data_IF_223283949220
#
_entry.id   IF_223283949220
#
_cell.length_a   1.000
_cell.length_b   1.000
_cell.length_c   1.000
_cell.angle_alpha   90.00
_cell.angle_beta   90.00
_cell.angle_gamma   90.00
#
_symmetry.space_group_name_H-M   'P 1'
#
loop_
_entity.id
_entity.type
_entity.pdbx_description
1 polymer ?
#
# COMPACT_ATOMS: atom_id res chain seq x y z
N UNK A 1 44.05 -30.62 15.39
CA UNK A 1 44.30 -31.96 15.12
C UNK A 1 43.05 -32.91 14.03
N UNK A 2 43.37 -33.47 12.69
CA UNK A 2 42.67 -33.83 11.98
C UNK A 2 42.54 -35.37 12.34
N UNK A 3 41.74 -36.02 12.52
CA UNK A 3 41.72 -37.33 13.18
C UNK A 3 40.85 -38.18 11.48
N UNK A 4 41.77 -39.10 11.19
CA UNK A 4 41.42 -39.73 9.94
C UNK A 4 39.79 -40.81 10.21
N UNK A 5 38.81 -41.07 9.18
CA UNK A 5 37.60 -42.07 9.50
C UNK A 5 38.18 -42.82 9.89
N UNK A 6 39.17 -44.06 10.07
CA UNK A 6 39.89 -44.70 10.23
C UNK A 6 40.58 -44.79 12.26
N UNK A 7 40.30 -43.70 12.54
CA UNK A 7 40.92 -43.13 13.72
C UNK A 7 39.65 -43.18 14.68
N UNK A 8 38.94 -42.91 14.06
CA UNK A 8 37.02 -42.27 14.23
C UNK A 8 36.35 -43.86 14.98
N UNK A 9 36.86 -44.72 14.07
CA UNK A 9 36.03 -45.59 14.44
C UNK A 9 36.35 -46.45 14.95
N UNK A 10 37.97 -46.53 15.20
CA UNK A 10 38.87 -47.30 16.36
C UNK A 10 38.68 -47.02 17.37
N UNK A 11 38.47 -45.50 17.92
CA UNK A 11 39.41 -45.24 19.06
C UNK A 11 38.02 -44.70 20.17
N UNK A 12 37.15 -44.14 19.42
CA UNK A 12 35.36 -43.36 19.58
C UNK A 12 34.90 -44.43 20.38
N UNK A 13 33.80 -43.67 21.75
CA UNK A 13 33.05 -44.48 21.50
C UNK A 13 31.27 -43.82 20.78
N UNK A 14 30.54 -44.61 20.18
CA UNK A 14 29.38 -43.95 19.68
C UNK A 14 29.07 -42.64 19.65
N UNK A 15 28.48 -42.43 20.52
CA UNK A 15 28.11 -40.74 21.41
C UNK A 15 29.27 -39.89 20.80
N UNK A 16 30.75 -40.06 21.13
CA UNK A 16 31.47 -38.88 20.19
C UNK A 16 31.45 -39.08 19.01
N UNK A 17 31.36 -40.10 18.15
CA UNK A 17 31.58 -40.29 16.69
C UNK A 17 30.38 -39.58 15.80
N UNK A 18 29.45 -39.24 16.96
CA UNK A 18 27.92 -38.59 16.35
C UNK A 18 28.23 -37.31 16.65
N UNK A 19 28.93 -37.02 17.55
CA UNK A 19 28.92 -35.52 18.01
C UNK A 19 30.55 -34.92 16.81
N UNK A 20 31.44 -35.45 16.65
CA UNK A 20 32.53 -35.60 15.56
C UNK A 20 31.70 -35.13 13.84
N UNK A 21 31.20 -35.89 13.79
CA UNK A 21 30.04 -35.83 12.35
C UNK A 21 29.45 -35.04 12.23
N UNK A 22 28.52 -34.26 13.61
CA UNK A 22 27.62 -33.36 13.94
C UNK A 22 28.79 -32.20 13.71
N UNK A 23 30.14 -31.80 14.29
CA UNK A 23 30.46 -31.12 13.93
C UNK A 23 31.40 -30.68 13.08
N UNK A 24 31.60 -31.56 12.22
CA UNK A 24 31.89 -31.46 10.48
C UNK A 24 30.84 -31.19 9.69
N UNK A 25 29.36 -31.76 9.71
CA UNK A 25 28.47 -31.14 8.60
C UNK A 25 28.24 -29.81 9.37
N UNK A 26 28.06 -29.32 10.70
CA UNK A 26 28.43 -28.05 10.69
C UNK A 26 29.60 -26.56 10.38
N UNK A 27 30.69 -27.72 10.40
CA UNK A 27 32.24 -27.00 9.50
C UNK A 27 31.73 -26.98 7.62
N UNK A 28 30.89 -27.49 7.46
CA UNK A 28 30.43 -27.83 5.77
C UNK A 28 30.10 -26.75 5.64
N UNK A 29 30.45 -26.08 4.43
CA UNK A 29 29.91 -24.41 3.69
C UNK A 29 28.98 -25.13 3.27
N UNK A 30 28.12 -25.68 2.82
CA UNK A 30 26.90 -26.04 2.67
C UNK A 30 26.25 -25.73 3.85
N UNK A 31 26.46 -26.37 5.23
CA UNK A 31 25.54 -25.94 6.15
C UNK A 31 25.17 -24.38 6.31
N UNK A 32 26.75 -23.85 6.48
CA UNK A 32 26.46 -21.99 6.81
C UNK A 32 24.98 -21.45 5.28
N UNK A 33 25.98 -22.02 4.01
CA UNK A 33 24.86 -21.49 2.86
C UNK A 33 23.39 -21.78 3.32
N UNK A 34 23.04 -22.83 3.65
CA UNK A 34 21.16 -23.41 4.06
C UNK A 34 21.26 -22.01 4.99
N UNK A 35 21.96 -22.21 6.03
CA UNK A 35 22.01 -20.99 7.21
C UNK A 35 21.79 -19.86 6.87
N UNK A 36 22.10 -19.17 5.91
CA UNK A 36 22.70 -17.88 5.01
C UNK A 36 20.82 -17.20 4.54
N UNK A 37 20.70 -18.71 3.62
CA UNK A 37 19.39 -19.13 2.93
C UNK A 37 18.58 -18.08 3.86
N UNK A 38 18.01 -19.27 4.95
CA UNK A 38 16.90 -19.11 6.04
C UNK A 38 17.06 -18.23 6.81
N UNK A 39 18.10 -17.15 6.66
CA UNK A 39 18.15 -15.87 7.46
C UNK A 39 18.07 -14.71 6.66
N UNK A 40 18.01 -15.23 5.39
CA UNK A 40 18.18 -13.86 4.68
C UNK A 40 16.75 -13.94 3.38
N UNK A 41 16.01 -15.22 2.77
CA UNK A 41 14.93 -15.29 2.48
C UNK A 41 13.91 -16.05 3.53
N UNK A 42 12.69 -15.27 3.22
CA UNK A 42 11.55 -16.11 3.83
C UNK A 42 10.99 -16.90 3.71
N UNK A 43 10.68 -18.35 4.37
CA UNK A 43 10.31 -19.51 2.63
C UNK A 43 11.65 -20.34 2.01
N UNK A 44 12.51 -20.02 2.23
CA UNK A 44 13.73 -20.57 1.01
C UNK A 44 14.50 -21.57 2.65
N UNK A 45 14.43 -22.77 2.73
CA UNK A 45 14.82 -23.60 3.90
C UNK A 45 16.48 -23.82 3.41
N UNK A 46 17.04 -23.79 2.11
CA UNK A 46 18.02 -24.24 1.34
C UNK A 46 17.84 -23.34 0.38
N UNK A 47 19.30 -24.09 -0.62
CA UNK A 47 19.52 -23.36 -2.03
C UNK A 47 18.76 -23.51 -2.54
N UNK A 48 17.66 -25.00 -2.91
CA UNK A 48 17.23 -25.59 -3.29
C UNK A 48 15.56 -24.95 -3.90
N UNK A 49 14.81 -24.80 -2.36
CA UNK A 49 13.81 -23.71 -2.20
C UNK A 49 14.20 -21.94 -2.27
N UNK A 50 15.19 -21.53 -2.08
CA UNK A 50 15.65 -20.46 -2.85
C UNK A 50 14.99 -20.09 -4.30
N UNK A 51 15.74 -21.26 -4.81
CA UNK A 51 15.54 -20.90 -6.62
C UNK A 51 13.95 -21.53 -6.85
N UNK A 52 13.28 -21.90 -5.90
CA UNK A 52 11.72 -22.56 -6.17
C UNK A 52 10.96 -20.57 -5.70
N UNK A 53 11.49 -20.46 -4.32
CA UNK A 53 11.08 -19.13 -4.29
C UNK A 53 11.25 -17.72 -5.51
N UNK A 54 12.58 -18.03 -5.85
CA UNK A 54 12.99 -16.82 -7.33
C UNK A 54 11.82 -17.29 -8.34
N UNK A 55 11.52 -18.59 -8.97
CA UNK A 55 11.02 -18.99 -10.00
C UNK A 55 9.25 -18.48 -9.82
N UNK A 56 9.09 -18.20 -8.58
CA UNK A 56 7.31 -17.87 -8.11
C UNK A 56 7.79 -16.64 -8.26
N UNK A 57 8.52 -15.72 -7.47
CA UNK A 57 8.63 -14.53 -7.71
C UNK A 57 8.60 -13.66 -9.33
N UNK A 58 9.13 -14.44 -10.15
CA UNK A 58 9.51 -14.35 -11.41
C UNK A 58 8.19 -14.57 -12.50
N UNK A 59 7.62 -15.38 -11.99
CA UNK A 59 6.59 -15.64 -12.38
C UNK A 59 5.13 -15.18 -12.23
N UNK A 60 5.09 -13.94 -10.46
CA UNK A 60 4.17 -13.10 -10.60
C UNK A 60 4.47 -11.87 -11.00
N UNK A 61 5.31 -11.48 -11.04
CA UNK A 61 6.38 -10.22 -11.72
C UNK A 61 6.06 -10.49 -13.01
N UNK A 62 5.96 -11.35 -13.96
CA UNK A 62 5.46 -11.84 -15.27
C UNK A 62 4.07 -11.35 -15.53
N UNK A 63 3.51 -11.87 -14.43
CA UNK A 63 2.33 -12.06 -14.69
C UNK A 63 1.52 -10.55 -14.55
N UNK A 64 2.15 -9.80 -13.49
CA UNK A 64 1.79 -8.87 -13.82
C UNK A 64 2.05 -7.64 -14.28
N UNK A 65 3.00 -7.46 -15.12
CA UNK A 65 3.34 -6.84 -16.25
C UNK A 65 2.66 -7.03 -17.38
N UNK A 66 2.36 -8.57 -17.67
CA UNK A 66 1.45 -8.89 -18.67
C UNK A 66 -0.17 -8.57 -18.28
N UNK A 67 -0.70 -8.15 -16.93
CA UNK A 67 -2.06 -7.42 -16.12
C UNK A 67 -2.24 -6.09 -16.75
N UNK A 68 -0.77 -5.79 -16.41
CA UNK A 68 -0.42 -4.00 -16.01
C UNK A 68 -0.91 -3.96 -18.09
N UNK A 69 -0.01 -4.75 -19.29
CA UNK A 69 -0.03 -4.33 -20.48
C UNK A 69 -0.95 -4.21 -21.14
N UNK A 70 -1.85 -5.44 -20.57
CA UNK A 70 -3.52 -5.65 -20.91
C UNK A 70 -4.66 -4.43 -20.02
N UNK A 71 -4.04 -3.80 -19.17
CA UNK A 71 -4.83 -2.45 -18.83
C UNK A 71 -4.45 -1.36 -19.49
N UNK A 72 -3.52 -1.15 -19.74
CA UNK A 72 -2.82 -0.32 -20.85
C UNK A 72 -3.48 -0.16 -22.31
N UNK A 73 -3.47 -1.67 -22.59
CA UNK A 73 -4.36 -1.70 -24.04
C UNK A 73 -5.67 -2.17 -23.96
N UNK A 74 -6.37 -2.36 -23.03
CA UNK A 74 -7.82 -1.90 -22.87
C UNK A 74 -8.19 -0.89 -21.53
N UNK A 75 -8.05 0.29 -21.92
CA UNK A 75 -8.49 1.58 -20.80
C UNK A 75 -9.94 1.47 -21.10
N UNK A 76 -10.89 0.70 -21.37
CA UNK A 76 -12.46 0.01 -21.45
C UNK A 76 -12.92 0.10 -20.43
N UNK A 77 -12.11 -0.49 -19.29
CA UNK A 77 -12.30 -0.22 -17.63
C UNK A 77 -12.02 0.89 -16.78
N UNK A 78 -11.37 2.13 -17.53
CA UNK A 78 -11.38 3.33 -16.72
C UNK A 78 -11.98 4.24 -17.22
N UNK A 79 -12.99 4.28 -18.10
CA UNK A 79 -13.90 4.90 -18.67
C UNK A 79 -15.18 5.32 -18.08
N UNK A 80 -15.53 4.35 -16.71
CA UNK A 80 -16.66 4.73 -15.63
C UNK A 80 -16.11 5.42 -14.93
N UNK A 81 -14.44 5.28 -14.68
CA UNK A 81 -14.19 6.61 -12.99
C UNK A 81 -13.82 7.59 -14.13
N UNK A 82 -13.53 7.57 -15.39
CA UNK A 82 -12.97 8.87 -15.98
C UNK A 82 -14.53 9.55 -16.14
N UNK A 83 -15.53 9.07 -16.37
CA UNK A 83 -16.76 10.20 -16.83
C UNK A 83 -17.14 10.70 -14.86
N UNK A 84 -17.21 9.57 -14.15
CA UNK A 84 -17.58 10.33 -12.89
C UNK A 84 -16.90 11.44 -12.14
N UNK A 85 -15.13 11.13 -12.69
CA UNK A 85 -14.14 12.43 -12.31
C UNK A 85 -14.30 13.55 -12.76
N UNK A 86 -14.78 13.32 -14.12
CA UNK A 86 -15.29 14.62 -15.09
C UNK A 86 -16.50 15.30 -14.39
N UNK A 87 -17.50 14.26 -14.10
CA UNK A 87 -18.56 15.38 -13.78
C UNK A 87 -18.40 15.38 -12.20
N UNK A 88 -17.83 14.75 -11.50
CA UNK A 88 -17.43 15.38 -10.21
C UNK A 88 -16.26 16.98 -10.54
N UNK A 89 -15.46 16.96 -11.33
CA UNK A 89 -14.44 18.08 -11.32
C UNK A 89 -15.85 19.37 -12.44
N UNK A 90 -16.55 18.99 -13.03
CA UNK A 90 -17.55 19.89 -13.53
C UNK A 90 -18.57 20.64 -12.40
N UNK A 91 -19.01 19.44 -11.56
CA UNK A 91 -19.71 19.95 -10.38
C UNK A 91 -19.36 21.12 -9.18
N UNK A 92 -17.56 21.04 -8.56
CA UNK A 92 -17.19 21.43 -8.35
C UNK A 92 -17.02 22.95 -8.87
N UNK A 93 -16.22 22.58 -10.03
CA UNK A 93 -16.41 24.45 -10.84
C UNK A 93 -17.25 25.05 -10.62
N UNK A 94 -18.93 24.56 -10.82
CA UNK A 94 -19.79 25.06 -11.12
C UNK A 94 -20.29 25.78 -9.81
N UNK A 95 -20.07 24.68 -8.72
CA UNK A 95 -20.30 25.25 -6.91
C UNK A 95 -19.06 26.20 -6.70
N UNK A 96 -17.82 26.62 -6.99
CA UNK A 96 -17.20 27.67 -6.97
C UNK A 96 -17.82 28.38 -7.49
N UNK A 97 -17.98 28.71 -8.84
CA UNK A 97 -18.45 30.07 -9.95
C UNK A 97 -19.65 30.73 -8.95
N UNK A 98 -20.63 29.65 -8.65
CA UNK A 98 -22.14 30.33 -8.01
C UNK A 98 -21.57 30.81 -6.60
N UNK A 99 -20.53 29.99 -5.45
CA UNK A 99 -19.83 30.67 -4.27
C UNK A 99 -19.55 31.72 -4.92
N UNK A 100 -18.73 32.35 -5.84
CA UNK A 100 -18.14 33.84 -6.19
C UNK A 100 -19.35 34.67 -6.87
N UNK A 101 -20.31 34.21 -6.97
CA UNK A 101 -21.25 34.56 -7.51
C UNK A 101 -21.81 35.42 -6.32
N UNK A 102 -22.26 34.86 -5.53
CA UNK A 102 -22.87 34.69 -4.30
C UNK A 102 -22.09 36.00 -3.77
N UNK A 103 -20.88 35.77 -3.72
CA UNK A 103 -19.97 36.94 -2.38
C UNK A 103 -19.89 37.98 -3.42
N UNK A 104 -20.13 38.09 -4.73
CA UNK A 104 -20.09 38.98 -5.84
C UNK A 104 -21.15 40.21 -5.19
N UNK A 105 -22.60 39.51 -5.58
CA UNK A 105 -24.06 40.25 -5.26
C UNK A 105 -23.51 40.38 -4.01
N UNK A 106 -23.47 39.80 -2.81
CA UNK A 106 -23.72 40.24 -1.13
C UNK A 106 -22.80 41.26 -0.93
N UNK A 107 -21.76 41.34 -1.45
CA UNK A 107 -21.02 42.42 -1.81
C UNK A 107 -20.25 41.90 -0.26
N UNK A 108 -19.80 40.19 -0.34
CA UNK A 108 -19.15 39.69 1.63
C UNK A 108 -18.39 38.70 1.15
N UNK A 109 -17.07 38.81 1.78
CA UNK A 109 -16.20 38.06 2.20
C UNK A 109 -16.17 36.16 2.70
N UNK A 110 -17.48 36.29 2.95
CA UNK A 110 -17.55 34.99 3.80
C UNK A 110 -19.08 34.47 3.99
N UNK A 111 -19.16 33.17 4.04
CA UNK A 111 -20.83 32.56 4.47
C UNK A 111 -21.22 33.44 5.47
N UNK A 112 -20.50 33.30 6.49
CA UNK A 112 -20.97 33.87 7.93
C UNK A 112 -21.60 34.89 7.68
N UNK A 113 -21.07 36.42 6.99
CA UNK A 113 -21.70 37.27 6.26
C UNK A 113 -22.81 37.29 6.18
N UNK A 114 -22.87 36.44 4.53
CA UNK A 114 -24.25 36.26 3.83
C UNK A 114 -25.40 35.69 5.12
N UNK A 115 -25.45 34.98 5.70
CA UNK A 115 -26.22 34.66 6.70
C UNK A 115 -26.77 35.80 7.66
N UNK A 116 -25.64 36.47 8.22
CA UNK A 116 -25.78 37.47 9.05
C UNK A 116 -26.36 38.94 8.28
N UNK A 117 -25.86 39.08 7.01
CA UNK A 117 -27.48 40.23 6.10
C UNK A 117 -28.55 38.91 5.71
N UNK A 118 -28.73 38.43 5.78
CA UNK A 118 -30.12 37.47 5.39
C UNK A 118 -30.32 37.70 6.56
N UNK A 119 -30.09 37.59 8.10
CA UNK A 119 -31.16 37.60 9.06
C UNK A 119 -30.83 39.34 9.68
N UNK A 120 -30.28 40.14 9.36
CA UNK A 120 -30.78 41.33 9.20
C UNK A 120 -32.11 41.88 8.32
N UNK A 121 -31.63 41.70 7.27
CA UNK A 121 -32.92 42.04 6.09
C UNK A 121 -34.06 41.29 7.02
N UNK A 122 -33.95 39.79 7.24
CA UNK A 122 -35.59 39.42 7.69
C UNK A 122 -35.76 39.94 9.00
N UNK A 123 -34.98 40.31 10.11
CA UNK A 123 -35.52 41.42 11.06
C UNK A 123 -35.86 42.45 10.60
N UNK A 124 -35.62 43.40 9.73
CA UNK A 124 -35.69 44.70 9.44
C UNK A 124 -37.08 44.65 8.79
N UNK A 125 -37.77 43.54 8.29
CA UNK A 125 -38.50 43.22 7.62
C UNK A 125 -39.62 42.72 8.65
N UNK A 126 -39.71 41.83 9.39
CA UNK A 126 -40.32 41.58 10.81
C UNK A 126 -40.83 43.10 11.85
N UNK A 127 -39.76 43.60 11.78
CA UNK A 127 -40.10 45.31 12.47
C UNK A 127 -41.02 45.83 11.23
N UNK A 128 -40.82 45.84 10.08
CA UNK A 128 -41.75 46.81 9.51
C UNK A 128 -43.12 46.02 9.04
N UNK A 129 -43.18 44.82 9.43
CA UNK A 129 -45.11 44.21 9.41
C UNK A 129 -45.23 44.28 10.94
N UNK A 130 -44.44 44.54 12.22
CA UNK A 130 -45.10 44.74 13.23
C UNK A 130 -45.98 45.84 13.81
N UNK A 131 -45.20 46.99 12.70
CA UNK A 131 -45.86 48.78 12.87
C UNK A 131 -47.03 48.42 12.29
N UNK A 132 -47.27 47.84 11.03
CA UNK A 132 -48.28 47.69 10.60
C UNK A 132 -49.27 47.15 11.23
N UNK A 133 -49.27 46.31 12.20
CA UNK A 133 -50.08 45.57 12.97
C UNK A 133 -50.66 45.94 14.38
N UNK A 134 -50.28 47.52 14.64
CA UNK A 134 -50.61 48.26 15.47
C UNK A 134 -51.18 49.33 15.18
#
# INVERSE_FOLDING_TARGET
MIFTKREIEEHYPLSERLRLEKAKSQNSVIYWINELVRNQVRGAEDVTSLIEVTKDLVMQVEDLYAEKENSVANPSGQSSNSIELDSIEEQISDLYAEKESLFEQTKTSSISEVIALIKGMEEQLNSMYSEYET
#
